data_IF_826427053447
#
_entry.id   IF_826427053447
#
_cell.length_a   1.000
_cell.length_b   1.000
_cell.length_c   1.000
_cell.angle_alpha   90.00
_cell.angle_beta   90.00
_cell.angle_gamma   90.00
#
_symmetry.space_group_name_H-M   'P 1'
#
loop_
_entity.id
_entity.type
_entity.pdbx_description
1 polymer ?
#
# COMPACT_ATOMS: atom_id res chain seq x y z
N UNK A 1 -10.94 14.82 -19.94
CA UNK A 1 -11.68 14.77 -19.14
C UNK A 1 -12.71 14.04 -19.04
N UNK A 2 -12.18 13.04 -18.26
CA UNK A 2 -13.31 11.59 -17.66
C UNK A 2 -14.03 11.96 -16.56
N UNK A 3 -15.23 11.90 -17.02
CA UNK A 3 -16.42 12.11 -15.66
C UNK A 3 -15.78 11.05 -15.04
N UNK A 4 -15.55 10.91 -13.34
CA UNK A 4 -15.89 9.76 -12.38
C UNK A 4 -17.13 9.18 -12.59
N UNK A 5 -17.08 7.79 -13.02
CA UNK A 5 -18.54 7.60 -13.47
C UNK A 5 -18.74 6.93 -11.59
N UNK A 6 -19.75 7.51 -11.12
CA UNK A 6 -20.80 6.99 -10.08
C UNK A 6 -20.82 5.48 -10.21
N UNK A 7 -20.67 4.91 -9.88
CA UNK A 7 -21.22 3.46 -9.34
C UNK A 7 -21.86 3.36 -8.70
N UNK A 8 -23.55 3.40 -9.22
CA UNK A 8 -24.89 3.34 -8.12
C UNK A 8 -24.91 1.55 -7.85
N UNK A 9 -24.47 1.79 -6.52
CA UNK A 9 -24.96 0.39 -5.84
C UNK A 9 -26.84 0.08 -6.08
N UNK A 10 -26.43 -1.11 -6.19
CA UNK A 10 -28.18 -1.86 -6.76
C UNK A 10 -29.02 -1.66 -6.02
N UNK A 11 -29.31 -0.95 -4.70
CA UNK A 11 -29.65 -0.58 -3.33
C UNK A 11 -30.50 0.84 -3.39
N UNK A 12 -30.23 1.61 -4.57
CA UNK A 12 -30.32 3.02 -4.52
C UNK A 12 -30.21 3.86 -3.74
N UNK A 13 -29.02 3.38 -3.02
CA UNK A 13 -28.29 4.44 -1.57
C UNK A 13 -27.41 5.16 -3.29
N UNK A 14 -27.34 6.41 -2.93
CA UNK A 14 -25.92 6.97 -3.83
C UNK A 14 -24.83 6.99 -2.76
N UNK A 15 -23.84 6.12 -2.46
CA UNK A 15 -22.74 6.00 -1.86
C UNK A 15 -21.86 7.40 -1.88
N UNK A 16 -22.30 8.61 -1.29
CA UNK A 16 -21.48 9.73 -1.25
C UNK A 16 -19.53 9.22 -1.51
N UNK A 17 -19.24 10.02 -2.28
CA UNK A 17 -17.62 9.54 -2.07
C UNK A 17 -16.55 10.47 -1.07
N UNK A 18 -16.18 8.52 -0.05
CA UNK A 18 -16.01 8.79 0.74
C UNK A 18 -14.40 8.91 1.18
N UNK A 19 -13.88 9.84 1.88
CA UNK A 19 -12.43 9.77 2.25
C UNK A 19 -11.72 7.88 2.87
N UNK A 20 -10.88 7.90 2.28
CA UNK A 20 -10.38 6.23 2.57
C UNK A 20 -8.68 6.51 3.32
N UNK A 21 -8.73 5.70 4.33
CA UNK A 21 -7.14 5.41 4.83
C UNK A 21 -6.80 3.55 4.31
N UNK A 22 -5.41 3.69 3.22
CA UNK A 22 -5.18 2.44 3.11
C UNK A 22 -3.80 2.34 3.45
N UNK A 23 -3.68 1.45 4.24
CA UNK A 23 -2.67 0.38 5.09
C UNK A 23 -1.86 -0.25 3.63
N UNK A 24 -0.62 0.03 3.29
CA UNK A 24 0.06 -0.39 1.98
C UNK A 24 1.09 -1.39 2.37
N UNK A 25 1.69 -1.20 3.90
CA UNK A 25 2.49 -2.08 4.79
C UNK A 25 2.72 -1.43 6.28
N UNK A 26 2.33 -2.34 7.00
CA UNK A 26 2.66 -2.70 8.28
C UNK A 26 3.74 -3.45 8.52
N UNK A 27 5.03 -3.50 8.41
CA UNK A 27 5.64 -4.62 8.51
C UNK A 27 6.91 -3.24 9.16
N UNK A 28 8.05 -3.88 9.89
CA UNK A 28 9.27 -2.77 10.29
C UNK A 28 9.95 -2.75 9.24
N UNK A 29 11.32 -2.08 8.96
CA UNK A 29 12.26 -1.76 8.19
C UNK A 29 12.58 -3.54 7.59
N UNK A 30 12.61 -4.24 7.87
CA UNK A 30 13.10 -5.40 7.14
C UNK A 30 12.27 -6.14 6.64
N UNK A 31 10.70 -5.54 6.53
CA UNK A 31 9.63 -6.29 6.01
C UNK A 31 9.39 -7.64 6.79
N UNK A 32 8.05 -8.52 6.72
CA UNK A 32 7.66 -9.61 6.57
C UNK A 32 7.37 -10.63 5.53
N UNK A 33 7.90 -11.91 5.39
CA UNK A 33 9.38 -12.06 5.89
C UNK A 33 10.81 -11.44 6.09
N UNK A 34 11.46 -11.60 7.40
CA UNK A 34 12.58 -11.43 7.42
C UNK A 34 13.35 -12.63 6.64
N UNK A 35 14.22 -12.47 5.40
CA UNK A 35 14.55 -13.68 4.62
C UNK A 35 15.65 -14.33 5.45
N UNK A 36 16.58 -13.50 6.48
CA UNK A 36 17.45 -14.48 7.51
C UNK A 36 16.63 -15.27 8.25
N UNK A 37 15.82 -15.09 9.01
CA UNK A 37 15.08 -16.04 9.58
C UNK A 37 14.43 -17.19 8.77
N UNK A 38 14.28 -17.46 7.74
CA UNK A 38 13.97 -18.39 6.67
C UNK A 38 15.27 -19.29 6.27
N UNK A 39 16.42 -18.19 6.23
CA UNK A 39 17.53 -19.27 5.32
C UNK A 39 18.27 -19.34 6.16
N UNK A 40 18.34 -18.58 7.42
CA UNK A 40 19.08 -19.41 8.80
C UNK A 40 18.32 -19.47 10.30
N UNK A 41 17.16 -20.41 9.93
CA UNK A 41 16.66 -20.50 11.06
C UNK A 41 17.08 -20.57 12.71
N UNK A 42 16.39 -19.64 13.19
CA UNK A 42 16.81 -19.86 14.99
C UNK A 42 16.41 -20.97 15.49
N UNK A 43 16.42 -21.10 16.75
CA UNK A 43 16.42 -22.60 17.72
C UNK A 43 15.61 -21.78 18.77
N UNK A 44 14.12 -21.89 18.56
CA UNK A 44 13.37 -22.12 17.62
C UNK A 44 13.31 -21.33 16.83
N UNK A 45 12.53 -22.04 15.50
CA UNK A 45 12.65 -20.72 14.07
C UNK A 45 11.21 -20.05 14.24
N UNK A 46 11.31 -18.77 13.64
CA UNK A 46 10.26 -17.63 13.79
C UNK A 46 9.12 -18.27 13.21
N UNK A 47 8.23 -18.90 13.81
CA UNK A 47 7.26 -18.98 13.36
C UNK A 47 6.19 -17.98 12.51
N UNK A 48 6.14 -16.86 12.72
CA UNK A 48 5.18 -15.73 11.99
C UNK A 48 6.04 -15.76 10.49
N UNK A 49 7.73 -15.50 10.03
CA UNK A 49 7.90 -15.42 8.93
C UNK A 49 8.09 -16.96 8.11
N UNK A 50 7.96 -18.16 9.06
CA UNK A 50 6.77 -19.00 8.30
C UNK A 50 6.15 -19.08 7.85
N UNK A 51 5.13 -18.77 8.68
CA UNK A 51 3.67 -18.65 8.64
C UNK A 51 3.23 -17.61 7.43
N UNK A 52 4.20 -16.48 7.36
CA UNK A 52 4.22 -15.27 5.77
C UNK A 52 4.28 -16.11 4.51
N UNK A 53 4.33 -17.12 4.79
CA UNK A 53 4.51 -17.82 2.88
C UNK A 53 3.88 -19.38 2.76
N UNK A 54 2.32 -18.95 3.77
CA UNK A 54 1.99 -20.25 3.58
C UNK A 54 0.41 -20.05 2.68
N UNK A 55 0.13 -18.94 2.77
CA UNK A 55 -0.76 -18.18 2.01
C UNK A 55 -0.18 -17.15 1.20
N UNK A 56 -0.88 -17.14 -0.25
CA UNK A 56 -0.36 -15.55 -1.36
C UNK A 56 -0.40 -14.75 -0.39
N UNK A 57 0.80 -13.59 -0.72
CA UNK A 57 0.53 -12.10 0.15
C UNK A 57 -0.58 -11.86 -0.01
N UNK A 58 -1.49 -11.48 -0.39
CA UNK A 58 -2.58 -10.54 -0.59
C UNK A 58 -3.64 -11.38 0.68
N UNK A 59 -3.43 -12.64 0.87
CA UNK A 59 -4.53 -13.49 1.60
C UNK A 59 -3.70 -13.59 3.00
N UNK A 60 -2.80 -13.31 3.09
CA UNK A 60 -2.00 -13.55 4.36
C UNK A 60 -1.66 -12.28 5.37
N UNK A 61 -2.05 -11.94 6.40
CA UNK A 61 -1.54 -10.97 7.13
C UNK A 61 -0.48 -10.71 7.74
N UNK A 62 0.78 -11.84 7.98
CA UNK A 62 1.73 -12.17 8.19
C UNK A 62 2.88 -11.47 7.08
N UNK A 63 2.15 -11.33 6.33
CA UNK A 63 3.47 -10.94 4.83
C UNK A 63 3.11 -9.14 4.76
N UNK A 64 3.94 -8.99 5.37
CA UNK A 64 4.14 -7.33 5.74
C UNK A 64 5.11 -6.37 4.48
N UNK A 65 4.50 -5.49 3.67
CA UNK A 65 5.36 -4.41 2.74
C UNK A 65 5.98 -3.30 4.51
N UNK A 66 6.97 -2.69 4.08
CA UNK A 66 7.59 -1.70 4.37
C UNK A 66 6.08 -0.82 5.17
N UNK A 67 6.30 -0.30 6.33
CA UNK A 67 5.12 0.96 6.75
C UNK A 67 4.87 1.74 5.46
N UNK A 68 3.73 2.25 5.17
CA UNK A 68 3.50 2.97 3.93
C UNK A 68 1.77 3.03 4.58
N UNK A 69 1.54 4.34 4.23
CA UNK A 69 -0.02 4.84 4.00
C UNK A 69 -0.79 5.73 2.68
N UNK A 70 -1.64 5.30 2.27
CA UNK A 70 -2.31 5.68 1.53
C UNK A 70 -3.14 6.69 1.44
N UNK A 71 -3.71 8.13 1.72
CA UNK A 71 -5.03 8.42 2.23
C UNK A 71 -5.50 9.04 0.84
N UNK A 72 -6.46 8.48 0.51
CA UNK A 72 -7.48 8.70 -0.33
C UNK A 72 -8.69 9.75 -0.18
N UNK A 73 -8.25 11.17 -0.21
CA UNK A 73 -8.81 12.22 0.20
C UNK A 73 -10.08 12.56 -0.64
N UNK A 74 -11.23 12.77 -0.24
CA UNK A 74 -12.76 13.16 -1.35
C UNK A 74 -13.00 14.55 -0.56
N UNK A 75 -12.34 15.16 -1.33
CA UNK A 75 -13.13 16.82 -0.98
C UNK A 75 -14.66 16.78 -1.20
N UNK A 76 -14.68 18.13 -0.99
CA UNK A 76 -16.59 18.93 -1.49
C UNK A 76 -16.64 18.79 -2.86
N UNK A 77 -16.02 18.77 -3.72
CA UNK A 77 -16.44 18.31 -5.11
C UNK A 77 -15.96 17.08 -5.73
N UNK A 78 -16.32 15.87 -5.01
CA UNK A 78 -16.41 14.74 -4.82
C UNK A 78 -15.17 14.25 -6.19
N UNK A 79 -13.79 15.04 -5.67
CA UNK A 79 -12.70 14.65 -6.51
C UNK A 79 -11.98 13.77 -5.20
N UNK A 80 -11.22 12.92 -6.28
CA UNK A 80 -10.27 12.31 -4.81
C UNK A 80 -9.24 12.99 -5.26
N UNK A 81 -7.80 13.05 -4.22
CA UNK A 81 -6.74 13.12 -4.04
C UNK A 81 -5.81 12.33 -2.88
N UNK A 82 -4.77 11.10 -3.76
CA UNK A 82 -4.16 10.38 -3.12
C UNK A 82 -3.15 11.11 -2.87
N UNK A 83 -2.89 10.80 -1.69
CA UNK A 83 -1.61 11.38 -0.24
C UNK A 83 -0.91 10.23 -0.14
N UNK A 84 0.37 10.06 -0.89
CA UNK A 84 1.01 8.64 -0.44
C UNK A 84 2.39 9.14 0.74
N UNK A 85 2.18 7.88 2.39
CA UNK A 85 2.99 8.96 3.70
C UNK A 85 4.43 7.48 3.30
N UNK A 86 5.63 7.67 2.89
CA UNK A 86 6.43 7.21 2.66
C UNK A 86 6.11 5.96 1.73
N UNK A 87 7.80 5.90 1.28
CA UNK A 87 7.71 5.15 -0.48
C UNK A 87 8.96 4.56 -0.23
N UNK A 88 8.54 3.60 0.42
CA UNK A 88 9.75 2.28 1.40
C UNK A 88 10.33 1.40 -0.21
N UNK A 89 11.26 0.43 0.24
CA UNK A 89 11.88 -0.32 -0.69
C UNK A 89 10.90 -1.68 -1.25
N UNK A 90 9.61 -1.72 -0.20
CA UNK A 90 8.61 -2.36 -1.05
C UNK A 90 7.83 -1.89 -1.82
N UNK A 91 7.88 -0.81 -2.28
CA UNK A 91 6.54 -0.03 -2.75
C UNK A 91 6.14 -0.38 -4.21
N UNK A 92 6.95 -1.05 -4.88
CA UNK A 92 6.42 -1.77 -6.05
C UNK A 92 5.59 -2.83 -5.99
N UNK A 93 5.63 -3.45 -4.94
CA UNK A 93 4.87 -4.57 -4.41
C UNK A 93 3.62 -4.12 -4.02
N UNK A 94 3.51 -2.89 -2.90
CA UNK A 94 2.41 -2.60 -2.55
C UNK A 94 1.58 -1.87 -3.61
N UNK A 95 2.09 -0.81 -4.92
CA UNK A 95 1.05 -0.23 -6.00
C UNK A 95 0.34 -1.77 -6.64
N UNK A 96 1.04 -2.66 -7.05
CA UNK A 96 0.63 -3.78 -7.60
C UNK A 96 -0.58 -4.90 -6.70
N UNK A 97 -0.44 -4.83 -5.64
CA UNK A 97 -1.15 -5.47 -4.59
C UNK A 97 -2.35 -4.30 -4.63
N UNK A 98 -2.74 -3.18 -4.20
CA UNK A 98 -2.74 -2.77 -2.95
C UNK A 98 -3.71 -1.76 -4.27
N UNK A 99 -2.96 -0.68 -4.75
CA UNK A 99 -3.49 0.29 -6.14
C UNK A 99 -4.18 -0.67 -7.47
N UNK A 100 -4.18 -1.48 -7.65
CA UNK A 100 -4.77 -2.29 -8.37
C UNK A 100 -6.26 -2.94 -7.65
N UNK A 101 -6.15 -3.27 -6.45
CA UNK A 101 -7.08 -3.87 -5.63
C UNK A 101 -8.35 -2.49 -5.28
N UNK A 102 -8.10 -1.46 -5.08
CA UNK A 102 -8.19 0.05 -4.69
C UNK A 102 -8.87 0.59 -6.00
N UNK A 103 -8.22 0.43 -7.49
CA UNK A 103 -8.21 1.02 -8.76
C UNK A 103 -7.76 2.64 -8.11
N UNK A 104 -6.60 2.68 -7.52
CA UNK A 104 -5.69 4.28 -7.55
C UNK A 104 -4.91 3.94 -8.82
N UNK A 105 -5.46 5.72 -9.71
CA UNK A 105 -4.87 5.80 -10.72
C UNK A 105 -4.02 6.61 -10.86
N UNK A 106 -3.17 6.81 -9.90
CA UNK A 106 -2.18 7.96 -9.56
C UNK A 106 -1.75 8.19 -7.58
N UNK A 107 -0.91 8.97 -8.03
CA UNK A 107 -0.13 9.76 -6.57
C UNK A 107 -0.24 11.36 -7.16
N UNK A 108 -0.98 12.17 -6.24
CA UNK A 108 -0.90 13.63 -5.94
C UNK A 108 0.41 14.34 -5.33
N UNK A 109 0.45 13.41 -4.24
CA UNK A 109 2.27 13.88 -3.58
C UNK A 109 2.51 12.74 -2.24
N UNK A 110 3.64 13.07 -2.42
CA UNK A 110 4.47 11.99 -1.40
C UNK A 110 5.06 13.10 -0.09
N UNK A 111 4.66 12.12 1.12
CA UNK A 111 5.16 13.00 2.77
C UNK A 111 6.08 11.46 3.11
N UNK A 112 7.18 12.31 3.30
CA UNK A 112 8.24 11.75 3.29
C UNK A 112 8.40 11.39 4.93
N UNK A 113 8.29 10.87 6.15
CA UNK A 113 8.66 10.88 7.54
C UNK A 113 9.95 11.11 7.99
N UNK A 114 10.50 10.41 7.33
CA UNK A 114 12.29 10.17 7.78
C UNK A 114 13.19 9.39 6.60
N UNK A 115 14.37 10.05 6.85
CA UNK A 115 15.59 9.61 5.73
C UNK A 115 15.88 8.36 6.08
N UNK A 116 15.36 6.88 6.05
CA UNK A 116 15.77 5.64 6.37
C UNK A 116 15.04 5.27 4.92
N UNK A 117 15.89 3.68 4.79
CA UNK A 117 15.78 2.88 3.62
C UNK A 117 14.46 2.40 3.78
N UNK A 118 13.66 2.01 4.65
CA UNK A 118 12.29 1.69 4.49
C UNK A 118 11.55 2.93 4.40
N UNK A 119 11.60 4.25 4.64
CA UNK A 119 10.70 5.06 3.98
C UNK A 119 11.45 5.79 2.63
N UNK A 120 12.45 5.54 2.03
CA UNK A 120 12.35 6.41 0.56
C UNK A 120 13.20 5.60 -0.14
N UNK A 121 13.83 4.26 0.28
CA UNK A 121 14.35 3.58 -1.18
C UNK A 121 13.66 3.02 -2.17
N UNK A 122 12.31 3.15 -2.39
CA UNK A 122 10.93 2.81 -3.92
C UNK A 122 11.16 4.15 -4.44
N UNK A 123 11.69 5.44 -3.72
CA UNK A 123 11.39 6.64 -4.87
C UNK A 123 11.39 6.72 -6.35
N UNK A 124 12.50 5.46 -6.66
CA UNK A 124 12.89 5.57 -8.33
C UNK A 124 11.31 4.85 -9.07
N UNK A 125 10.55 4.20 -8.25
CA UNK A 125 9.88 3.75 -8.83
C UNK A 125 8.35 4.55 -8.71
N UNK A 126 8.32 5.56 -8.64
CA UNK A 126 7.21 6.56 -8.10
C UNK A 126 6.98 7.13 -9.75
N UNK A 127 7.54 7.03 -10.76
CA UNK A 127 7.99 7.27 -11.63
C UNK A 127 6.48 6.95 -12.80
N UNK A 128 5.80 5.33 -12.01
CA UNK A 128 4.82 4.39 -12.48
C UNK A 128 3.51 5.24 -11.96
N UNK A 129 3.48 5.62 -11.35
CA UNK A 129 2.26 6.45 -10.54
C UNK A 129 2.17 8.29 -10.43
N UNK A 130 2.89 8.42 -11.62
CA UNK A 130 2.69 9.47 -12.22
C UNK A 130 1.41 9.81 -13.09
N UNK A 131 0.20 11.26 -12.81
CA UNK A 131 -0.38 12.03 -13.72
C UNK A 131 0.50 12.05 -14.85
N UNK A 132 0.02 11.60 -16.26
CA UNK A 132 0.49 11.88 -17.54
C UNK A 132 -0.36 13.85 -17.76
#
# INVERSE_FOLDING_TARGET
MAAAAVEVAENGNVESPESALIFLGTGCSSAVPNAMCLIQPSDPPCHVCSQSLTLPPDQNPNYRCNTSLLIDYCGSEGKHKYILIDVGKTFREQVLRWFTAHKIPHVDSIILTHEHADAVLGLDDVRTVQPF
#
